data_IF_648857899748
#
_entry.id   IF_648857899748
#
_cell.length_a   1.000
_cell.length_b   1.000
_cell.length_c   1.000
_cell.angle_alpha   90.00
_cell.angle_beta   90.00
_cell.angle_gamma   90.00
#
_symmetry.space_group_name_H-M   'P 1'
#
loop_
_entity.id
_entity.type
_entity.pdbx_description
1 polymer ?
#
# COMPACT_ATOMS: atom_id res chain seq x y z
N UNK A 1 10.71 0.64 10.48
CA UNK A 1 10.89 1.03 9.39
C UNK A 1 9.79 2.45 9.10
N UNK A 2 10.57 2.88 8.35
CA UNK A 2 9.70 4.40 8.10
C UNK A 2 9.72 4.77 6.56
N UNK A 3 8.83 5.41 5.62
CA UNK A 3 9.10 6.07 4.84
C UNK A 3 7.84 7.04 3.94
N UNK A 4 8.32 8.19 2.93
CA UNK A 4 7.47 8.93 2.80
C UNK A 4 7.52 8.81 1.40
N UNK A 5 6.72 9.77 0.60
CA UNK A 5 6.33 10.08 -0.67
C UNK A 5 5.16 11.22 -1.17
N UNK A 6 5.46 11.64 -2.03
CA UNK A 6 4.54 12.12 -2.29
C UNK A 6 3.31 12.21 -4.12
N UNK A 7 2.63 12.45 -4.10
CA UNK A 7 1.63 12.59 -5.61
C UNK A 7 1.13 13.86 -6.04
N UNK A 8 2.51 14.45 -6.74
CA UNK A 8 2.04 15.89 -7.00
C UNK A 8 0.73 16.48 -7.80
N UNK A 9 0.57 15.52 -8.73
CA UNK A 9 -0.59 15.53 -8.96
C UNK A 9 -2.04 15.32 -9.09
N UNK A 10 -2.06 15.25 -7.55
CA UNK A 10 -3.31 15.39 -6.63
C UNK A 10 -3.00 16.17 -5.42
N UNK A 11 -2.09 16.85 -4.97
CA UNK A 11 -1.49 16.99 -3.67
C UNK A 11 -1.23 15.90 -3.19
N UNK A 12 -1.03 14.49 -3.24
CA UNK A 12 -0.91 13.85 -1.94
C UNK A 12 0.35 13.26 -1.33
N UNK A 13 0.27 13.18 -0.04
CA UNK A 13 1.59 12.97 0.63
C UNK A 13 1.03 12.02 1.06
N UNK A 14 2.01 11.15 1.94
CA UNK A 14 1.81 10.01 2.96
C UNK A 14 3.21 9.83 3.88
N UNK A 15 3.70 9.59 5.01
CA UNK A 15 4.22 8.93 5.65
C UNK A 15 3.75 7.61 6.22
N UNK A 16 4.66 6.79 6.51
CA UNK A 16 4.27 5.11 7.06
C UNK A 16 5.37 5.43 7.88
N UNK A 17 4.57 4.51 9.12
CA UNK A 17 5.92 4.11 9.90
C UNK A 17 5.03 2.63 10.27
N UNK A 18 6.28 1.85 10.45
CA UNK A 18 5.63 0.13 10.05
C UNK A 18 6.91 -0.54 11.21
N UNK A 19 6.33 -0.89 12.23
CA UNK A 19 6.76 -1.89 13.20
C UNK A 19 7.17 -3.37 12.90
N UNK A 20 8.27 -4.13 12.81
CA UNK A 20 7.92 -5.64 12.22
C UNK A 20 8.91 -5.92 13.57
N UNK A 21 8.73 -7.21 14.39
CA UNK A 21 8.76 -7.52 15.21
C UNK A 21 9.03 -9.38 14.57
N UNK A 22 9.55 -10.34 14.72
CA UNK A 22 9.45 -11.84 14.59
C UNK A 22 9.59 -11.96 12.67
N UNK A 23 9.83 -10.75 11.92
CA UNK A 23 9.56 -11.19 10.75
C UNK A 23 7.85 -11.11 10.21
N UNK A 24 7.25 -10.19 10.96
CA UNK A 24 5.61 -9.87 11.12
C UNK A 24 5.44 -8.23 11.24
N UNK A 25 4.60 -7.76 10.80
CA UNK A 25 3.45 -7.02 11.20
C UNK A 25 3.23 -6.79 11.87
N UNK A 26 4.16 -5.57 12.82
CA UNK A 26 3.47 -5.68 14.56
C UNK A 26 2.90 -4.47 15.10
N UNK A 27 3.33 -3.29 13.83
CA UNK A 27 2.10 -1.94 14.37
C UNK A 27 2.49 -1.19 12.80
N UNK A 28 1.31 -0.39 11.95
CA UNK A 28 1.43 0.30 11.03
C UNK A 28 0.75 1.77 11.48
N UNK A 29 1.26 2.75 11.17
CA UNK A 29 0.76 4.22 11.50
C UNK A 29 0.47 4.92 9.89
N UNK A 30 0.22 5.57 9.52
CA UNK A 30 -0.09 6.49 8.25
C UNK A 30 0.26 7.90 8.74
N UNK A 31 0.11 8.88 8.59
CA UNK A 31 0.18 10.11 8.50
C UNK A 31 0.13 10.97 6.84
N UNK A 32 -0.71 11.81 6.75
CA UNK A 32 -0.78 11.99 5.35
C UNK A 32 -2.08 13.30 5.26
N UNK A 33 -2.10 13.81 3.87
CA UNK A 33 -2.96 14.76 3.32
C UNK A 33 -2.88 14.50 2.04
N UNK A 34 -4.12 14.10 1.39
CA UNK A 34 -4.41 14.23 -0.16
C UNK A 34 -5.91 13.69 -0.32
N UNK A 35 -6.48 13.40 -1.66
CA UNK A 35 -7.83 13.19 -1.85
C UNK A 35 -8.15 11.88 -0.82
N UNK A 36 -9.45 11.68 -0.98
CA UNK A 36 -10.04 10.93 -0.61
C UNK A 36 -9.96 9.65 -0.56
N UNK A 37 -9.24 9.25 -1.86
CA UNK A 37 -8.86 7.92 -2.01
C UNK A 37 -7.56 7.44 -1.82
N UNK A 38 -6.49 8.73 -1.63
CA UNK A 38 -5.32 8.38 -1.30
C UNK A 38 -5.44 8.50 0.38
N UNK A 39 -6.03 8.69 0.79
CA UNK A 39 -6.40 8.84 2.18
C UNK A 39 -7.19 7.23 2.78
N UNK A 40 -8.00 7.15 2.05
CA UNK A 40 -8.75 5.79 2.03
C UNK A 40 -7.97 4.51 1.77
N UNK A 41 -7.09 4.10 0.33
CA UNK A 41 -6.36 3.36 0.37
C UNK A 41 -4.96 3.59 1.70
N UNK A 42 -4.59 4.58 1.86
CA UNK A 42 -3.39 4.58 3.17
C UNK A 42 -4.38 3.91 4.12
N UNK A 43 -5.30 4.10 4.56
CA UNK A 43 -6.32 3.72 6.15
C UNK A 43 -6.75 2.07 5.78
N UNK A 44 -6.81 2.00 4.63
CA UNK A 44 -7.13 0.44 4.09
C UNK A 44 -5.93 -0.48 4.67
N UNK A 45 -4.88 0.18 3.74
CA UNK A 45 -3.37 -0.68 3.80
C UNK A 45 -2.91 -1.37 5.01
N UNK A 46 -3.71 -0.08 6.20
CA UNK A 46 -3.17 -0.38 7.73
C UNK A 46 -3.55 -1.30 8.09
N UNK A 47 -4.92 -1.75 7.79
CA UNK A 47 -5.75 -2.58 8.46
C UNK A 47 -5.38 -3.77 7.65
N UNK A 48 -4.99 -4.06 6.32
CA UNK A 48 -4.87 -4.62 5.69
C UNK A 48 -3.45 -5.54 5.81
N UNK A 49 -2.48 -5.01 6.22
CA UNK A 49 -0.95 -5.69 6.61
C UNK A 49 -0.87 -6.07 7.90
N UNK A 50 -1.55 -6.08 9.17
CA UNK A 50 -1.51 -5.86 10.26
C UNK A 50 -1.09 -7.80 10.63
N UNK A 51 -0.55 -8.10 10.87
CA UNK A 51 -0.17 -9.52 11.44
C UNK A 51 0.49 -10.19 10.45
N UNK A 52 0.05 -9.28 9.24
CA UNK A 52 1.39 -10.45 7.92
C UNK A 52 2.70 -10.50 8.31
N UNK A 53 3.05 -11.51 7.56
CA UNK A 53 4.49 -11.62 7.29
C UNK A 53 4.87 -10.88 6.04
N UNK A 54 6.40 -10.70 6.22
CA UNK A 54 7.17 -9.77 4.76
C UNK A 54 6.54 -10.36 3.30
N UNK A 55 6.48 -11.71 3.17
CA UNK A 55 6.09 -12.47 2.02
C UNK A 55 4.81 -12.08 1.93
N UNK A 56 3.65 -12.13 2.72
CA UNK A 56 2.68 -12.25 2.65
C UNK A 56 2.08 -10.56 2.42
N UNK A 57 2.62 -9.62 2.89
CA UNK A 57 2.84 -8.18 2.44
C UNK A 57 3.02 -8.04 0.81
N UNK A 58 3.96 -8.88 0.15
CA UNK A 58 4.32 -8.58 -0.91
C UNK A 58 3.38 -9.43 -1.63
N UNK A 59 3.05 -10.57 -1.50
CA UNK A 59 1.84 -10.44 -2.40
C UNK A 59 0.33 -9.95 -2.30
N UNK A 60 0.46 -9.41 -1.41
CA UNK A 60 -0.76 -8.81 -1.05
C UNK A 60 -0.72 -7.26 -1.97
N UNK A 61 0.42 -6.77 -1.94
CA UNK A 61 0.81 -5.30 -2.55
C UNK A 61 0.66 -5.60 -4.66
N UNK A 62 1.31 -7.16 -4.67
CA UNK A 62 1.03 -7.55 -5.95
C UNK A 62 -0.61 -7.56 -6.80
N UNK A 63 -1.04 -8.23 -5.76
CA UNK A 63 -2.37 -8.49 -6.10
C UNK A 63 -3.50 -6.89 -5.78
N UNK A 64 -2.84 -6.41 -5.45
CA UNK A 64 -3.54 -4.60 -5.73
C UNK A 64 -3.06 -4.00 -6.46
N UNK A 65 -2.37 -3.75 -6.78
CA UNK A 65 -1.10 -3.41 -7.80
C UNK A 65 -1.95 -3.45 -9.27
N UNK A 66 -1.79 -5.30 -9.39
CA UNK A 66 -2.52 -5.70 -10.05
C UNK A 66 -3.81 -5.37 -10.73
N UNK A 67 -4.59 -5.29 -9.46
CA UNK A 67 -6.22 -5.11 -9.57
C UNK A 67 -6.52 -3.31 -10.21
N UNK A 68 -5.93 -2.50 -9.84
CA UNK A 68 -5.16 -1.56 -10.03
C UNK A 68 -4.50 -0.85 -11.31
N UNK A 69 -3.58 -1.54 -12.03
CA UNK A 69 -3.08 -1.45 -13.55
C UNK A 69 -3.85 -2.87 -14.60
N UNK A 70 -4.94 -2.99 -14.09
CA UNK A 70 -5.42 -4.18 -14.49
C UNK A 70 -5.24 -5.63 -15.64
N UNK A 71 -4.57 -6.33 -14.61
CA UNK A 71 -4.08 -7.78 -14.69
C UNK A 71 -5.07 -8.34 -14.46
N UNK A 72 -5.05 -9.63 -15.44
CA UNK A 72 -6.06 -10.42 -15.44
C UNK A 72 -5.77 -11.32 -14.31
N UNK A 73 -4.91 -11.26 -13.47
CA UNK A 73 -4.74 -12.28 -12.68
C UNK A 73 -4.72 -11.80 -11.27
N UNK A 74 -5.83 -11.64 -10.78
CA UNK A 74 -6.00 -10.67 -9.61
C UNK A 74 -7.08 -11.87 -9.15
N UNK A 75 -6.20 -12.42 -7.82
CA UNK A 75 -7.02 -13.25 -6.70
C UNK A 75 -7.62 -12.42 -5.78
N UNK A 76 -9.40 -12.14 -6.22
CA UNK A 76 -10.12 -11.09 -5.55
C UNK A 76 -10.35 -12.00 -4.09
N UNK A 77 -10.24 -12.67 -3.74
CA UNK A 77 -10.50 -13.33 -2.34
C UNK A 77 -9.10 -12.85 -1.10
N UNK A 78 -7.96 -12.49 -1.81
CA UNK A 78 -6.76 -11.78 -1.54
C UNK A 78 -7.30 -10.67 -0.95
N UNK A 79 -7.70 -10.00 -1.59
CA UNK A 79 -7.77 -8.37 -1.17
C UNK A 79 -8.50 -7.77 -0.30
N UNK A 80 -9.90 -8.65 0.22
CA UNK A 80 -11.00 -8.43 0.84
C UNK A 80 -11.07 -6.80 0.85
N UNK A 81 -11.61 -6.46 2.16
CA UNK A 81 -12.24 -4.71 1.96
C UNK A 81 -11.23 -3.83 0.74
N UNK A 82 -10.23 -4.19 -0.04
CA UNK A 82 -9.46 -3.51 -0.97
C UNK A 82 -10.02 -3.48 -2.25
N UNK A 83 -10.94 -4.92 -2.62
CA UNK A 83 -11.39 -4.79 -3.38
C UNK A 83 -12.79 -3.42 -3.88
N UNK A 84 -13.13 -2.76 -2.66
CA UNK A 84 -13.82 -1.74 -2.49
C UNK A 84 -13.05 -0.45 -3.28
N UNK A 85 -11.91 -0.42 -3.96
CA UNK A 85 -11.06 0.21 -4.25
C UNK A 85 -10.93 0.14 -5.84
N UNK A 86 -11.36 -0.89 -6.38
CA UNK A 86 -11.62 -1.18 -7.67
C UNK A 86 -12.00 -0.54 -9.02
N UNK A 87 -12.46 0.13 -8.43
CA UNK A 87 -13.53 1.33 -9.49
C UNK A 87 -12.42 2.23 -9.98
N UNK A 88 -11.25 2.14 -9.07
CA UNK A 88 -10.25 3.61 -9.16
C UNK A 88 -9.37 2.85 -10.58
N UNK A 89 -9.44 1.73 -10.79
CA UNK A 89 -8.63 1.66 -12.51
C UNK A 89 -9.75 2.41 -13.43
N UNK A 90 -10.94 2.26 -13.19
CA UNK A 90 -11.36 3.23 -14.30
C UNK A 90 -10.69 4.31 -15.05
N UNK A 91 -9.91 4.95 -13.92
CA UNK A 91 -9.77 6.15 -13.40
C UNK A 91 -7.98 6.65 -13.91
N UNK A 92 -7.32 6.49 -14.44
CA UNK A 92 -5.88 6.42 -14.64
C UNK A 92 -5.03 7.51 -13.94
N UNK A 93 -5.69 8.76 -13.78
CA UNK A 93 -5.43 9.80 -13.42
C UNK A 93 -5.41 9.50 -11.81
N UNK A 94 -6.23 8.90 -11.29
CA UNK A 94 -6.83 8.67 -9.89
C UNK A 94 -6.05 7.25 -9.58
N UNK A 95 -5.36 6.39 -10.40
CA UNK A 95 -4.17 5.43 -9.80
C UNK A 95 -3.29 5.29 -8.95
N UNK A 96 -2.90 6.71 -9.29
CA UNK A 96 -1.53 6.95 -8.56
C UNK A 96 -1.88 7.39 -7.19
N UNK A 97 -3.06 7.72 -7.01
CA UNK A 97 -3.69 8.16 -5.58
C UNK A 97 -4.35 6.92 -4.90
N UNK A 98 -4.41 5.90 -5.11
CA UNK A 98 -4.72 4.68 -4.54
C UNK A 98 -3.34 3.67 -4.31
N UNK A 99 -2.45 4.32 -5.64
CA UNK A 99 -1.06 3.14 -5.39
C UNK A 99 -0.09 4.04 -4.26
N UNK A 100 -0.58 4.86 -3.93
CA UNK A 100 0.70 5.90 -3.30
C UNK A 100 0.96 5.27 -1.91
N UNK A 101 0.42 5.03 -1.08
CA UNK A 101 0.83 4.48 0.22
C UNK A 101 1.57 3.09 0.12
N UNK A 102 1.31 1.95 -0.62
CA UNK A 102 1.46 0.89 -1.15
C UNK A 102 3.07 0.96 -1.96
N UNK A 103 3.26 1.98 -2.96
CA UNK A 103 4.74 2.23 -3.05
C UNK A 103 5.86 2.72 -2.00
N UNK A 104 5.57 3.72 -1.06
CA UNK A 104 5.74 3.29 0.07
C UNK A 104 6.53 2.54 0.98
N UNK A 105 5.40 1.50 0.93
CA UNK A 105 5.92 0.64 2.21
C UNK A 105 7.32 -0.38 1.08
N UNK A 106 6.59 -0.56 -0.28
CA UNK A 106 7.39 -1.41 -0.58
C UNK A 106 8.98 -0.65 -0.65
N UNK A 107 8.81 0.11 -1.10
CA UNK A 107 10.30 1.00 -0.96
C UNK A 107 11.15 0.93 0.18
N UNK A 108 10.19 0.60 1.42
CA UNK A 108 10.61 1.15 2.84
C UNK A 108 10.95 -0.29 3.14
N UNK A 109 10.39 -1.44 2.98
CA UNK A 109 10.39 -2.66 2.87
C UNK A 109 12.02 -3.31 1.82
N UNK A 110 12.33 -2.92 0.81
CA UNK A 110 13.08 -3.38 0.33
C UNK A 110 14.34 -2.52 0.59
N UNK A 111 14.46 -1.45 1.43
CA UNK A 111 15.54 -0.82 2.10
C UNK A 111 15.78 -1.22 3.42
N UNK A 112 14.69 -1.92 4.33
CA UNK A 112 15.21 -2.61 4.98
C UNK A 112 15.47 -4.29 5.25
N UNK A 113 15.05 -4.18 3.97
CA UNK A 113 15.70 -6.02 3.59
C UNK A 113 17.42 -5.76 2.87
N UNK A 114 17.48 -4.67 2.50
CA UNK A 114 19.06 -4.33 2.00
C UNK A 114 19.82 -4.14 3.34
N UNK A 115 19.15 -3.46 4.30
CA UNK A 115 19.92 -3.50 5.64
C UNK A 115 20.30 -4.71 6.46
N UNK A 116 19.52 -5.46 6.63
CA UNK A 116 19.55 -6.73 7.16
C UNK A 116 20.35 -8.00 6.42
N UNK A 117 20.68 -8.05 5.19
CA UNK A 117 21.74 -8.72 4.79
C UNK A 117 23.55 -8.21 4.83
#
# INVERSE_FOLDING_TARGET
LSGEGDNPLCGDEVKLDVAIQGGQIAGVRFLGRGCSISQASASMLTQAIMSLSLEEVEALFESFKGMMYGSDQVDAESLGDLEALQGVRKFPVRVKCATLAWNVLQEALDQYRKTKT
#
